data_IF_425752571513
#
_entry.id   IF_425752571513
#
_cell.length_a   1.000
_cell.length_b   1.000
_cell.length_c   1.000
_cell.angle_alpha   90.00
_cell.angle_beta   90.00
_cell.angle_gamma   90.00
#
_symmetry.space_group_name_H-M   'P 1'
#
loop_
_entity.id
_entity.type
_entity.pdbx_description
1 polymer ?
#
# COMPACT_ATOMS: atom_id res chain seq x y z
N UNK A 1 -9.14 21.58 -16.47
CA UNK A 1 -9.91 20.65 -15.64
C UNK A 1 -9.95 19.13 -15.64
N UNK A 2 -9.18 18.22 -14.56
CA UNK A 2 -7.89 18.63 -13.20
C UNK A 2 -7.73 17.21 -13.59
N UNK A 3 -6.39 17.45 -14.31
CA UNK A 3 -5.13 16.22 -13.53
C UNK A 3 -4.95 15.40 -12.25
N UNK A 4 -6.12 15.36 -11.68
CA UNK A 4 -5.88 15.37 -10.02
C UNK A 4 -7.24 13.91 -9.72
N UNK A 5 -7.53 13.01 -10.39
CA UNK A 5 -8.57 12.56 -9.67
C UNK A 5 -8.73 10.81 -9.80
N UNK A 6 -7.47 10.28 -9.92
CA UNK A 6 -6.70 9.26 -10.61
C UNK A 6 -6.45 8.46 -9.16
N UNK A 7 -7.25 8.42 -8.48
CA UNK A 7 -6.95 7.49 -6.86
C UNK A 7 -6.24 5.80 -7.75
N UNK A 8 -5.05 6.23 -7.14
CA UNK A 8 -4.42 4.36 -7.60
C UNK A 8 -3.52 4.19 -6.63
N UNK A 9 -3.95 2.81 -6.54
CA UNK A 9 -3.21 2.35 -5.49
C UNK A 9 -2.39 1.18 -5.15
N UNK A 10 -1.28 0.97 -5.07
CA UNK A 10 0.02 -0.16 -4.58
C UNK A 10 0.10 -0.46 -3.66
N UNK A 11 -0.69 -2.18 -3.44
CA UNK A 11 -0.97 -3.13 -2.37
C UNK A 11 0.46 -3.87 -1.88
N UNK A 12 0.68 -4.07 -0.72
CA UNK A 12 1.84 -4.64 -0.18
C UNK A 12 1.05 -5.78 0.29
N UNK A 13 1.05 -6.92 -0.01
CA UNK A 13 0.20 -8.24 0.40
C UNK A 13 1.02 -9.42 -0.57
N UNK A 14 1.44 -10.90 0.23
CA UNK A 14 0.75 -12.02 -0.42
C UNK A 14 -0.67 -12.14 -0.10
N UNK A 15 -1.54 -12.50 -1.45
CA UNK A 15 -2.81 -12.90 -1.45
C UNK A 15 -4.22 -12.55 -0.86
N UNK A 16 -4.48 -11.41 -1.02
CA UNK A 16 -5.94 -11.65 -1.15
C UNK A 16 -6.73 -10.10 -1.71
N UNK A 17 -7.25 -9.97 -2.63
CA UNK A 17 -7.97 -8.81 -2.97
C UNK A 17 -9.23 -9.30 -2.77
N UNK A 18 -9.65 -8.35 -1.87
CA UNK A 18 -11.60 -8.94 -1.53
C UNK A 18 -12.11 -8.48 -2.69
N UNK A 19 -12.89 -8.91 -3.63
CA UNK A 19 -14.08 -8.20 -4.42
C UNK A 19 -15.13 -7.87 -3.58
N UNK A 20 -15.37 -6.39 -4.06
CA UNK A 20 -16.38 -5.58 -3.16
C UNK A 20 -16.06 -4.34 -2.61
N UNK A 21 -14.84 -4.18 -2.49
CA UNK A 21 -14.89 -2.77 -1.69
C UNK A 21 -14.81 -2.66 0.03
N UNK A 22 -14.90 -3.80 0.34
CA UNK A 22 -15.10 -3.56 1.46
C UNK A 22 -14.13 -3.18 2.55
N UNK A 23 -14.92 -2.81 3.79
CA UNK A 23 -13.85 -2.09 4.96
C UNK A 23 -12.81 -1.30 4.77
N UNK A 24 -11.54 -1.38 4.37
CA UNK A 24 -10.54 -0.22 3.95
C UNK A 24 -10.57 0.72 2.51
N UNK A 25 -11.46 -0.14 1.87
CA UNK A 25 -11.64 0.47 0.40
C UNK A 25 -13.14 1.02 0.45
N UNK A 26 -13.94 1.32 1.81
CA UNK A 26 -15.35 1.31 1.51
C UNK A 26 -15.39 3.49 1.58
N UNK A 27 -14.10 3.57 1.61
CA UNK A 27 -13.76 5.52 1.63
C UNK A 27 -13.36 5.62 0.33
N UNK A 28 -13.15 4.77 -0.61
CA UNK A 28 -12.71 5.50 -2.02
C UNK A 28 -13.71 5.53 -2.98
N UNK A 29 -13.63 6.55 -3.72
CA UNK A 29 -14.30 6.93 -5.18
C UNK A 29 -14.14 6.14 -5.91
N UNK A 30 -15.43 6.09 -7.24
CA UNK A 30 -15.48 5.15 -8.10
C UNK A 30 -14.37 4.62 -8.92
N UNK A 31 -13.72 5.87 -9.08
CA UNK A 31 -12.81 6.11 -10.24
C UNK A 31 -11.45 5.44 -9.25
N UNK A 32 -11.13 4.92 -8.19
CA UNK A 32 -9.80 4.43 -7.29
C UNK A 32 -9.82 2.81 -8.26
N UNK A 33 -8.97 2.56 -8.73
CA UNK A 33 -7.94 2.08 -9.67
C UNK A 33 -6.88 1.33 -8.49
N UNK A 34 -6.78 0.01 -8.25
CA UNK A 34 -5.81 -0.79 -8.15
C UNK A 34 -4.39 -0.53 -9.35
N UNK A 35 -3.29 -0.07 -9.03
CA UNK A 35 -2.75 -0.69 -10.35
C UNK A 35 -1.12 -1.52 -9.90
N UNK A 36 -1.07 -2.07 -8.77
CA UNK A 36 -0.62 -3.27 -8.58
C UNK A 36 -0.52 -3.80 -6.93
N UNK A 37 -0.25 -5.37 -7.25
CA UNK A 37 0.23 -6.09 -5.69
C UNK A 37 1.60 -6.11 -5.70
N UNK A 38 2.43 -6.23 -4.83
CA UNK A 38 3.61 -6.67 -4.57
C UNK A 38 4.16 -7.41 -2.99
N UNK A 39 5.08 -7.60 -2.81
CA UNK A 39 5.49 -7.99 -1.24
C UNK A 39 6.73 -7.50 -0.85
N UNK A 40 6.30 -6.99 0.26
CA UNK A 40 7.64 -6.87 0.59
C UNK A 40 9.25 -7.67 0.85
N UNK A 41 9.01 -9.09 1.30
CA UNK A 41 9.49 -9.84 1.02
C UNK A 41 10.61 -10.30 1.92
N UNK A 42 10.33 -9.42 3.03
CA UNK A 42 10.98 -9.69 4.01
C UNK A 42 12.46 -8.44 4.15
N UNK A 43 12.31 -7.30 3.15
CA UNK A 43 12.98 -6.64 2.97
C UNK A 43 13.71 -5.50 3.77
N UNK A 44 14.41 -4.99 4.38
CA UNK A 44 14.54 -3.58 4.92
C UNK A 44 13.71 -2.12 3.77
N UNK A 45 12.81 -2.48 2.94
CA UNK A 45 11.90 -1.25 2.30
C UNK A 45 12.77 -0.88 0.94
N UNK A 46 14.05 -1.26 0.76
CA UNK A 46 14.61 -0.93 -0.96
C UNK A 46 13.83 -1.40 -1.80
N UNK A 47 13.06 -2.54 -1.75
CA UNK A 47 12.03 -2.80 -2.87
C UNK A 47 10.96 -2.01 -2.89
N UNK A 48 10.32 -1.61 -1.87
CA UNK A 48 9.17 -1.01 -1.57
C UNK A 48 9.51 0.69 -2.36
N UNK A 49 10.32 1.26 -1.94
CA UNK A 49 10.79 2.51 -2.51
C UNK A 49 10.79 2.28 -3.70
N UNK A 50 11.73 1.47 -5.00
CA UNK A 50 12.05 0.94 -6.10
C UNK A 50 10.57 1.42 -6.83
N UNK A 51 9.69 -0.03 -5.76
CA UNK A 51 8.55 0.36 -6.65
C UNK A 51 7.47 1.69 -6.90
N UNK A 52 7.22 2.56 -5.65
CA UNK A 52 6.69 3.09 -5.23
C UNK A 52 7.16 4.41 -6.36
N UNK A 53 8.39 4.70 -6.25
CA UNK A 53 9.47 5.39 -7.64
C UNK A 53 8.88 4.81 -8.93
N UNK A 54 8.66 3.89 -9.31
CA UNK A 54 8.48 3.16 -10.44
C UNK A 54 6.90 3.55 -11.15
N UNK A 55 5.69 3.20 -9.70
CA UNK A 55 4.58 3.52 -9.82
C UNK A 55 3.73 4.84 -9.61
N UNK A 56 4.94 5.99 -8.99
CA UNK A 56 4.54 7.60 -9.12
C UNK A 56 4.34 8.02 -10.43
N UNK A 57 5.14 7.36 -11.52
CA UNK A 57 4.85 7.99 -12.45
C UNK A 57 3.59 7.86 -13.41
N UNK A 58 3.10 6.28 -12.89
CA UNK A 58 1.46 5.90 -12.82
C UNK A 58 0.17 6.66 -12.20
N UNK A 59 0.67 7.44 -11.31
CA UNK A 59 -0.18 8.76 -10.62
C UNK A 59 -0.68 7.99 -9.86
N UNK A 60 0.55 6.70 -8.60
CA UNK A 60 0.23 6.25 -7.26
C UNK A 60 0.01 7.16 -6.29
N UNK A 61 -0.86 7.28 -5.42
CA UNK A 61 -1.31 8.16 -4.31
C UNK A 61 -1.58 7.96 -3.09
N UNK A 62 -1.98 6.31 -3.02
CA UNK A 62 -2.36 5.97 -1.75
C UNK A 62 -1.23 4.55 -1.56
N UNK A 63 -1.02 3.68 -0.75
CA UNK A 63 -0.19 2.61 -0.54
C UNK A 63 -0.71 2.06 0.89
N UNK A 64 -1.50 0.37 0.55
CA UNK A 64 -1.91 -0.02 1.52
C UNK A 64 -0.77 -1.11 1.90
N UNK A 65 -0.42 -1.28 3.70
CA UNK A 65 0.65 -1.81 4.22
C UNK A 65 -0.15 -2.87 4.74
N UNK A 66 0.05 -4.62 4.37
CA UNK A 66 -0.68 -5.52 4.64
C UNK A 66 -0.83 -5.90 6.48
N UNK A 67 -1.65 -6.41 6.50
CA UNK A 67 -2.14 -7.37 8.14
C UNK A 67 -0.71 -7.93 9.06
N UNK A 68 0.42 -8.25 8.07
CA UNK A 68 1.00 -9.07 8.27
C UNK A 68 2.02 -8.47 8.92
N UNK A 69 2.25 -7.20 8.10
CA UNK A 69 3.42 -6.44 8.70
C UNK A 69 2.72 -5.46 10.17
N UNK A 70 1.48 -5.49 10.55
CA UNK A 70 1.33 -5.26 11.71
C UNK A 70 0.97 -6.02 12.93
N UNK A 71 0.52 -7.23 12.45
CA UNK A 71 0.16 -7.97 13.14
C UNK A 71 1.15 -8.46 14.38
N UNK A 72 0.85 -8.18 15.74
CA UNK A 72 1.86 -9.02 17.13
C UNK A 72 1.74 -10.21 17.09
N UNK A 73 0.16 -10.89 16.99
CA UNK A 73 0.47 -12.09 17.06
C UNK A 73 0.06 -13.15 15.39
N UNK A 74 0.35 -14.44 16.29
CA UNK A 74 0.44 -15.58 14.48
C UNK A 74 1.49 -15.11 13.87
N UNK A 75 2.04 -14.26 13.72
CA UNK A 75 3.52 -13.70 12.64
C UNK A 75 4.53 -12.84 13.09
N UNK A 76 5.73 -13.31 13.40
CA UNK A 76 7.05 -12.61 13.60
C UNK A 76 6.51 -10.99 13.35
N UNK A 77 6.46 -10.27 14.23
CA UNK A 77 6.75 -8.83 14.45
C UNK A 77 7.82 -8.11 12.71
N UNK A 78 7.17 -7.90 11.40
CA UNK A 78 7.97 -7.02 10.85
C UNK A 78 8.76 -5.75 11.24
N UNK A 79 10.13 -6.23 11.59
CA UNK A 79 11.44 -5.27 11.96
C UNK A 79 11.33 -3.88 11.53
N UNK A 80 11.02 -4.05 9.81
CA UNK A 80 11.31 -2.62 9.33
C UNK A 80 9.77 -1.82 9.08
N UNK A 81 8.92 -2.35 10.09
CA UNK A 81 7.31 -1.72 9.63
C UNK A 81 7.74 -0.33 9.06
N UNK A 82 7.94 0.61 10.55
CA UNK A 82 8.28 1.79 10.64
C UNK A 82 9.06 2.72 9.47
N UNK A 83 10.19 2.16 9.13
CA UNK A 83 11.17 2.43 8.10
C UNK A 83 10.51 2.76 7.10
N UNK A 84 9.31 1.66 6.31
CA UNK A 84 8.71 1.16 5.32
C UNK A 84 7.57 2.49 5.00
N UNK A 85 7.07 2.52 6.34
CA UNK A 85 5.84 4.06 6.57
C UNK A 85 6.44 5.27 6.29
N UNK A 86 7.35 5.47 7.04
CA UNK A 86 8.53 6.58 6.30
C UNK A 86 8.54 7.11 5.80
N UNK A 87 9.49 5.82 4.86
CA UNK A 87 9.98 6.03 3.45
C UNK A 87 8.73 6.34 2.33
N UNK A 88 7.64 5.63 2.58
CA UNK A 88 6.41 5.81 2.07
C UNK A 88 6.10 7.17 1.94
N UNK A 89 5.79 8.02 3.37
CA UNK A 89 5.20 9.12 3.27
C UNK A 89 5.92 10.27 3.12
N UNK A 90 7.67 9.93 3.29
CA UNK A 90 8.24 11.21 2.57
C UNK A 90 7.95 10.89 1.18
N UNK A 91 7.59 10.15 0.50
CA UNK A 91 7.16 10.42 -0.89
C UNK A 91 6.29 11.23 -1.41
N UNK A 92 5.67 11.63 -0.53
CA UNK A 92 4.15 11.90 -0.44
C UNK A 92 2.91 10.97 -0.71
N UNK A 93 3.20 10.11 -0.27
CA UNK A 93 2.20 8.88 -1.02
C UNK A 93 1.49 9.07 0.68
N UNK A 94 0.23 8.66 0.47
CA UNK A 94 -0.76 8.23 1.82
C UNK A 94 -0.47 7.16 1.98
N UNK A 95 0.29 6.54 3.16
CA UNK A 95 0.52 5.49 3.52
C UNK A 95 -1.21 4.90 4.26
N UNK A 96 -2.17 3.85 4.27
CA UNK A 96 -3.30 3.34 4.65
C UNK A 96 -2.74 2.03 5.60
N UNK A 97 -2.71 1.59 6.74
CA UNK A 97 -2.49 0.39 7.63
C UNK A 97 -3.40 -0.70 7.38
N UNK A 98 -3.13 -1.41 6.60
CA UNK A 98 -4.11 -3.27 6.72
C UNK A 98 -4.81 -2.61 5.65
N UNK A 99 -5.05 -4.37 5.39
CA UNK A 99 -5.95 -4.68 3.86
C UNK A 99 -7.25 -5.57 4.48
N UNK A 100 -7.35 -6.20 5.09
CA UNK A 100 -8.04 -7.30 5.71
C UNK A 100 -9.15 -7.34 6.78
N UNK A 101 -8.41 -6.61 8.20
CA UNK A 101 -8.85 -6.77 9.35
C UNK A 101 -9.73 -5.36 9.89
#
# INVERSE_FOLDING_TARGET
MDQYHLIRHLYLVEGMFQRGRSKFFAGYDENAEIIGFVTCGGCPGRRVLRLIESMKKHGLNVVHLSSCMLMETGYPKCPHYEEIKKTVENKGIRVVEGTHH
#
